data_IF_815615156970
#
_entry.id   IF_815615156970
#
_cell.length_a   1.000
_cell.length_b   1.000
_cell.length_c   1.000
_cell.angle_alpha   90.00
_cell.angle_beta   90.00
_cell.angle_gamma   90.00
#
_symmetry.space_group_name_H-M   'P 1'
#
loop_
_entity.id
_entity.type
_entity.pdbx_description
1 polymer ?
#
# COMPACT_ATOMS: atom_id res chain seq x y z
N UNK A 1 37.95 -38.92 -12.98
CA UNK A 1 37.87 -37.57 -12.93
C UNK A 1 37.18 -36.99 -11.34
N UNK A 2 37.92 -36.83 -10.54
CA UNK A 2 37.18 -36.42 -9.21
C UNK A 2 36.27 -35.11 -9.83
N UNK A 3 35.09 -34.70 -9.12
CA UNK A 3 34.63 -33.25 -9.24
C UNK A 3 34.98 -32.54 -8.07
N UNK A 4 35.90 -31.79 -8.69
CA UNK A 4 36.63 -30.88 -7.52
C UNK A 4 35.50 -29.32 -7.24
N UNK A 5 35.90 -29.37 -5.74
CA UNK A 5 35.25 -28.40 -5.56
C UNK A 5 35.02 -26.76 -6.33
N UNK A 6 35.69 -26.79 -7.02
CA UNK A 6 35.28 -25.71 -8.30
C UNK A 6 33.91 -25.79 -8.99
N UNK A 7 33.78 -27.09 -9.34
CA UNK A 7 32.15 -27.19 -10.15
C UNK A 7 30.85 -27.31 -8.80
N UNK A 8 31.61 -28.03 -7.65
CA UNK A 8 30.03 -27.10 -6.75
C UNK A 8 30.06 -25.67 -5.86
N UNK A 9 30.87 -24.87 -5.98
CA UNK A 9 31.08 -23.43 -5.97
C UNK A 9 30.32 -22.21 -6.23
N UNK A 10 28.87 -22.30 -5.25
CA UNK A 10 28.13 -21.54 -5.78
C UNK A 10 25.88 -22.69 -6.12
N UNK A 11 26.71 -23.68 -5.76
CA UNK A 11 25.31 -24.61 -6.17
C UNK A 11 25.08 -25.19 -5.46
N UNK A 12 26.07 -25.81 -4.60
CA UNK A 12 25.67 -26.53 -3.19
C UNK A 12 26.79 -25.94 -2.00
N UNK A 13 26.08 -25.84 -1.20
CA UNK A 13 26.94 -25.23 -0.20
C UNK A 13 26.64 -26.18 1.35
N UNK A 14 28.06 -26.69 1.80
CA UNK A 14 27.25 -27.52 3.12
C UNK A 14 26.35 -26.20 4.36
N UNK A 15 25.73 -26.83 5.39
CA UNK A 15 25.89 -26.52 6.13
C UNK A 15 27.04 -25.28 6.95
N UNK A 16 26.39 -23.99 7.62
CA UNK A 16 27.10 -23.52 8.21
C UNK A 16 28.04 -23.70 9.75
N UNK A 17 29.37 -23.85 9.37
CA UNK A 17 30.47 -24.86 10.35
C UNK A 17 29.88 -24.21 12.16
N UNK A 18 29.57 -22.87 12.33
CA UNK A 18 29.49 -22.39 13.09
C UNK A 18 28.00 -21.88 13.70
N UNK A 19 26.68 -22.59 14.11
CA UNK A 19 25.23 -21.98 14.05
C UNK A 19 25.27 -20.63 14.67
N UNK A 20 26.24 -20.17 15.71
CA UNK A 20 25.72 -18.90 16.23
C UNK A 20 26.44 -18.11 15.43
N UNK A 21 27.57 -17.92 14.06
CA UNK A 21 27.45 -16.98 13.04
C UNK A 21 27.20 -17.17 12.09
N UNK A 22 26.12 -17.22 11.36
CA UNK A 22 25.35 -17.76 10.43
C UNK A 22 25.36 -16.40 9.42
N UNK A 23 25.43 -16.25 7.91
CA UNK A 23 25.80 -15.29 7.41
C UNK A 23 24.47 -14.71 6.84
N UNK A 24 24.69 -13.37 6.61
CA UNK A 24 23.08 -12.59 6.47
C UNK A 24 22.39 -13.33 5.19
N UNK A 25 21.27 -13.05 5.80
CA UNK A 25 20.35 -13.40 4.35
C UNK A 25 20.47 -12.53 3.70
N UNK A 26 20.73 -13.55 2.20
CA UNK A 26 21.01 -12.67 0.98
C UNK A 26 19.32 -12.02 0.54
N UNK A 27 19.35 -10.38 0.16
CA UNK A 27 18.17 -10.08 0.56
C UNK A 27 17.61 -9.72 -1.09
N UNK A 28 16.24 -10.42 -1.08
CA UNK A 28 15.44 -10.60 -2.58
C UNK A 28 15.29 -9.24 -3.18
N UNK A 29 15.48 -9.56 -4.17
CA UNK A 29 15.50 -8.01 -5.54
C UNK A 29 14.53 -6.92 -4.88
N UNK A 30 13.35 -7.58 -4.70
CA UNK A 30 11.98 -6.39 -4.41
C UNK A 30 12.72 -5.73 -2.94
N UNK A 31 13.39 -6.67 -1.67
CA UNK A 31 13.97 -5.40 -0.29
C UNK A 31 15.01 -4.36 -0.84
N UNK A 32 15.85 -4.96 -1.94
CA UNK A 32 17.01 -4.36 -2.43
C UNK A 32 16.39 -2.53 -3.09
N UNK A 33 15.40 -2.93 -3.98
CA UNK A 33 15.03 -1.74 -4.78
C UNK A 33 13.56 -2.10 -4.62
N UNK A 34 12.60 -0.45 -4.69
CA UNK A 34 11.41 -0.46 -4.63
C UNK A 34 10.85 -0.39 -6.22
N UNK A 35 11.68 0.20 -6.73
CA UNK A 35 11.86 0.84 -8.37
C UNK A 35 12.13 -0.27 -8.99
N UNK A 36 12.57 -1.54 -8.39
CA UNK A 36 12.59 -2.83 -9.32
C UNK A 36 11.25 -3.30 -8.81
N UNK A 37 10.82 -3.57 -8.21
CA UNK A 37 9.70 -4.14 -7.40
C UNK A 37 8.37 -3.84 -7.97
N UNK A 38 8.21 -2.17 -8.03
CA UNK A 38 7.38 -1.15 -8.83
C UNK A 38 7.03 -2.11 -10.32
N UNK A 39 8.82 -2.11 -11.00
CA UNK A 39 8.16 -2.54 -12.55
C UNK A 39 8.05 -3.70 -12.85
N UNK A 40 8.53 -4.47 -11.89
CA UNK A 40 8.51 -6.19 -12.41
C UNK A 40 7.17 -6.75 -11.57
N UNK A 41 6.62 -6.00 -10.34
CA UNK A 41 5.58 -7.12 -9.83
C UNK A 41 4.23 -5.59 -9.25
N UNK A 42 4.57 -4.71 -8.97
CA UNK A 42 3.78 -3.61 -8.94
C UNK A 42 2.72 -3.29 -9.72
N UNK A 43 3.26 -2.97 -10.98
CA UNK A 43 2.40 -2.31 -11.84
C UNK A 43 1.32 -3.16 -12.98
N UNK A 44 2.43 -4.64 -12.78
CA UNK A 44 1.76 -5.88 -13.62
C UNK A 44 0.25 -6.72 -13.01
N UNK A 45 0.65 -6.27 -11.03
CA UNK A 45 -0.08 -7.32 -10.99
C UNK A 45 -1.28 -6.54 -9.29
N UNK A 46 -0.86 -5.28 -8.84
CA UNK A 46 -1.30 -4.38 -8.20
C UNK A 46 -1.83 -2.86 -8.26
N UNK A 47 -1.63 -3.04 -9.46
CA UNK A 47 -1.53 -1.83 -10.18
C UNK A 47 -3.34 -1.52 -10.16
N UNK A 48 -3.80 -2.34 -10.69
CA UNK A 48 -5.59 -2.27 -10.67
C UNK A 48 -6.63 -2.14 -8.96
N UNK A 49 -5.99 -3.03 -7.77
CA UNK A 49 -6.11 -2.59 -6.59
C UNK A 49 -5.63 -1.17 -6.58
N UNK A 50 -4.58 -0.20 -6.54
CA UNK A 50 -4.30 1.06 -6.25
C UNK A 50 -5.17 1.93 -7.34
N UNK A 51 -5.21 1.85 -8.33
CA UNK A 51 -6.37 1.67 -9.15
C UNK A 51 -8.17 2.46 -8.29
N UNK A 52 -8.49 1.50 -8.11
CA UNK A 52 -9.82 1.07 -7.09
C UNK A 52 -9.69 1.71 -5.84
N UNK A 53 -8.48 2.08 -5.00
CA UNK A 53 -8.36 2.52 -4.06
C UNK A 53 -8.69 4.64 -4.59
N UNK A 54 -8.01 4.81 -5.78
CA UNK A 54 -8.23 6.07 -5.97
C UNK A 54 -9.76 6.52 -6.39
N UNK A 55 -10.04 5.71 -7.08
CA UNK A 55 -11.79 5.68 -7.15
C UNK A 55 -12.66 5.85 -6.14
N UNK A 56 -12.41 4.84 -5.21
CA UNK A 56 -12.91 4.86 -4.01
C UNK A 56 -13.00 6.56 -3.17
N UNK A 57 -11.86 6.65 -2.95
CA UNK A 57 -11.30 7.65 -2.60
C UNK A 57 -12.30 9.09 -2.90
N UNK A 58 -12.08 9.27 -4.61
CA UNK A 58 -12.89 10.63 -5.25
C UNK A 58 -13.99 10.18 -4.79
N UNK A 59 -14.86 8.79 -4.91
CA UNK A 59 -16.17 8.75 -4.94
C UNK A 59 -16.85 9.17 -3.22
N UNK A 60 -15.40 9.11 -2.44
CA UNK A 60 -16.05 9.49 -0.71
C UNK A 60 -16.12 10.75 -0.43
N UNK A 61 -14.76 11.69 -1.93
CA UNK A 61 -14.89 13.37 -1.30
C UNK A 61 -15.93 13.84 -2.20
N UNK A 62 -16.68 13.07 -3.15
CA UNK A 62 -17.92 13.77 -4.05
C UNK A 62 -19.07 13.70 -2.69
N UNK A 63 -18.88 12.23 -1.79
CA UNK A 63 -20.22 12.21 -1.20
C UNK A 63 -20.41 13.03 0.01
N UNK A 64 -18.57 13.67 0.44
CA UNK A 64 -18.80 14.19 1.72
C UNK A 64 -19.06 15.63 1.57
N UNK A 65 -18.87 16.34 0.15
CA UNK A 65 -18.67 17.35 -0.65
C UNK A 65 -20.30 18.06 -1.16
N UNK A 66 -21.26 16.61 -1.09
CA UNK A 66 -22.68 16.21 -1.04
C UNK A 66 -23.26 16.44 0.12
N UNK A 67 -23.14 15.98 1.33
CA UNK A 67 -23.00 16.06 2.57
C UNK A 67 -23.45 17.36 3.18
N UNK A 68 -22.12 17.65 3.03
CA UNK A 68 -22.07 19.14 3.38
C UNK A 68 -22.88 20.36 2.82
N UNK A 69 -23.45 20.53 1.26
CA UNK A 69 -23.88 21.89 0.49
C UNK A 69 -25.34 20.84 1.42
N UNK A 70 -25.90 19.79 1.69
CA UNK A 70 -27.02 19.66 2.00
C UNK A 70 -27.48 20.35 3.37
N UNK A 71 -25.97 19.94 4.29
CA UNK A 71 -26.52 20.78 5.65
C UNK A 71 -26.20 21.92 5.51
N UNK A 72 -25.15 23.15 4.69
CA UNK A 72 -25.28 24.12 4.92
C UNK A 72 -26.42 24.37 3.80
N UNK A 73 -27.32 24.00 3.13
CA UNK A 73 -28.63 24.45 2.22
C UNK A 73 -29.88 24.19 3.72
N UNK A 74 -29.31 23.06 4.54
CA UNK A 74 -30.43 22.70 5.40
C UNK A 74 -30.23 24.16 6.37
N UNK A 75 -29.06 24.34 7.01
CA UNK A 75 -28.90 25.45 7.70
C UNK A 75 -29.29 27.18 7.46
N UNK A 76 -29.24 27.31 6.23
CA UNK A 76 -29.77 28.89 5.90
C UNK A 76 -31.12 28.53 5.35
N UNK A 77 -31.65 27.53 4.66
CA UNK A 77 -33.12 27.41 4.85
C UNK A 77 -33.31 27.50 6.61
N UNK A 78 -33.18 27.07 7.53
CA UNK A 78 -33.61 27.31 9.34
C UNK A 78 -33.32 28.74 9.73
N UNK A 79 -32.32 29.68 9.03
CA UNK A 79 -32.12 30.92 9.53
C UNK A 79 -32.96 31.24 8.66
N UNK A 80 -33.57 31.12 7.24
CA UNK A 80 -34.35 32.51 6.88
C UNK A 80 -36.02 32.02 7.05
N UNK A 81 -36.36 30.89 7.86
CA UNK A 81 -37.53 30.58 8.34
C UNK A 81 -37.24 31.42 9.86
N UNK A 82 -36.72 32.14 10.21
CA UNK A 82 -36.65 32.16 11.62
C UNK A 82 -36.40 31.24 13.00
N UNK A 83 -35.92 30.09 12.64
CA UNK A 83 -36.18 29.10 13.03
C UNK A 83 -34.23 28.70 13.75
N UNK A 84 -34.19 28.27 14.93
CA UNK A 84 -32.80 27.72 15.16
C UNK A 84 -32.18 26.28 13.98
N UNK A 85 -31.12 26.81 13.47
CA UNK A 85 -30.44 25.51 12.61
C UNK A 85 -30.01 24.09 13.59
N UNK A 86 -30.11 24.44 14.71
CA UNK A 86 -29.14 23.61 15.78
C UNK A 86 -30.74 22.99 16.37
N UNK A 87 -30.58 21.85 17.13
CA UNK A 87 -31.90 21.03 18.28
C UNK A 87 -31.16 21.86 19.15
N UNK A 88 -32.79 21.71 19.85
CA UNK A 88 -32.38 22.28 21.65
C UNK A 88 -31.48 21.49 22.66
N UNK A 89 -30.58 21.38 22.60
CA UNK A 89 -29.39 20.40 23.44
C UNK A 89 -29.30 21.18 25.31
#
# INVERSE_FOLDING_TARGET
>A
MVLGEAHLRNILRPPPVDPTNLPPNPPHPFQKSFSFYLRQRFLKHHFPLVFGYGVAIYLFMGIDSARNSAQQASYEKAISEGHSPFGHH
#
